data_IF_136490905213
#
_entry.id   IF_136490905213
#
_cell.length_a   1.000
_cell.length_b   1.000
_cell.length_c   1.000
_cell.angle_alpha   90.00
_cell.angle_beta   90.00
_cell.angle_gamma   90.00
#
_symmetry.space_group_name_H-M   'P 1'
#
loop_
_entity.id
_entity.type
_entity.pdbx_description
1 polymer ?
#
# COMPACT_ATOMS: atom_id res chain seq x y z
N UNK A 1 -12.46 13.46 12.76
CA UNK A 1 -11.38 12.78 13.04
C UNK A 1 -11.56 11.83 13.59
N UNK A 2 -12.48 11.40 14.45
CA UNK A 2 -12.54 9.79 15.24
C UNK A 2 -13.39 9.04 14.50
N UNK A 3 -14.67 9.66 13.63
CA UNK A 3 -15.50 8.77 12.80
C UNK A 3 -14.35 7.79 11.18
N UNK A 4 -14.03 8.58 10.78
CA UNK A 4 -12.92 7.66 10.00
C UNK A 4 -12.22 6.16 10.53
N UNK A 5 -11.86 6.23 11.72
CA UNK A 5 -11.17 5.12 12.15
C UNK A 5 -12.84 4.03 12.52
N UNK A 6 -14.09 4.25 12.45
CA UNK A 6 -15.11 3.37 12.68
C UNK A 6 -15.41 2.65 11.40
N UNK A 7 -15.00 3.05 10.33
CA UNK A 7 -15.32 2.63 9.11
C UNK A 7 -14.66 1.34 8.34
N UNK A 8 -14.58 0.53 9.49
CA UNK A 8 -13.93 -0.86 8.92
C UNK A 8 -14.97 -2.09 8.98
N UNK A 9 -15.61 -2.57 7.83
CA UNK A 9 -16.08 -3.95 8.12
C UNK A 9 -15.11 -4.55 8.30
N UNK A 10 -15.20 -5.08 9.22
CA UNK A 10 -14.01 -6.19 10.23
C UNK A 10 -15.00 -8.07 9.58
N UNK A 11 -15.99 -7.56 8.80
CA UNK A 11 -16.51 -8.68 8.85
C UNK A 11 -16.45 -9.72 7.03
N UNK A 12 -15.57 -9.12 6.15
CA UNK A 12 -15.39 -9.58 5.17
C UNK A 12 -14.36 -10.79 4.88
N UNK A 13 -13.48 -11.10 5.04
CA UNK A 13 -12.21 -11.87 5.59
C UNK A 13 -12.49 -12.89 6.16
N UNK A 14 -13.49 -13.21 7.23
CA UNK A 14 -13.65 -14.29 7.90
C UNK A 14 -14.67 -15.57 7.45
N UNK A 15 -13.35 -16.34 6.91
CA UNK A 15 -14.30 -17.77 6.74
C UNK A 15 -12.58 -18.45 6.17
N UNK A 16 -12.14 -18.62 7.10
CA UNK A 16 -10.94 -19.60 7.51
C UNK A 16 -10.67 -19.24 9.22
N UNK A 17 -10.87 -20.14 10.22
CA UNK A 17 -10.46 -19.74 11.38
C UNK A 17 -9.30 -19.45 10.91
N UNK A 18 -8.80 -18.56 11.76
CA UNK A 18 -7.17 -18.03 12.01
C UNK A 18 -7.22 -18.56 13.18
N UNK A 19 -6.38 -20.11 12.90
CA UNK A 19 -5.80 -20.52 13.64
C UNK A 19 -4.93 -19.40 14.20
N UNK A 20 -4.04 -19.60 15.66
CA UNK A 20 -3.43 -18.59 16.27
C UNK A 20 -1.99 -18.52 15.75
N UNK A 21 -1.74 -20.41 15.42
CA UNK A 21 -0.49 -20.21 14.28
C UNK A 21 -0.04 -19.34 13.20
N UNK A 22 -1.07 -19.48 12.37
CA UNK A 22 -1.21 -18.89 11.03
C UNK A 22 -0.78 -17.49 11.08
N UNK A 23 -1.66 -16.58 12.40
CA UNK A 23 -1.50 -15.51 12.69
C UNK A 23 -0.12 -15.66 13.19
N UNK A 24 0.38 -15.93 14.27
CA UNK A 24 2.13 -16.01 14.43
C UNK A 24 2.91 -16.04 13.50
N UNK A 25 2.71 -16.92 12.30
CA UNK A 25 3.52 -17.15 11.30
C UNK A 25 3.41 -15.73 10.35
N UNK A 26 2.56 -15.14 10.14
CA UNK A 26 2.65 -13.74 9.58
C UNK A 26 2.93 -12.56 10.12
N UNK A 27 2.76 -12.58 11.68
CA UNK A 27 3.28 -11.48 12.32
C UNK A 27 4.44 -11.79 12.28
N UNK A 28 5.08 -12.54 12.61
CA UNK A 28 6.91 -12.90 12.28
C UNK A 28 7.06 -12.60 11.02
N UNK A 29 6.58 -13.38 10.25
CA UNK A 29 6.92 -12.50 8.73
C UNK A 29 6.77 -11.41 8.22
N UNK A 30 5.78 -10.33 8.39
CA UNK A 30 5.58 -8.98 8.81
C UNK A 30 6.83 -8.66 9.20
N UNK A 31 7.31 -8.92 10.47
CA UNK A 31 8.63 -8.49 11.02
C UNK A 31 10.20 -8.36 10.69
N UNK A 32 9.83 -9.44 10.09
CA UNK A 32 11.25 -10.29 9.49
C UNK A 32 11.54 -9.15 8.10
N UNK A 33 10.31 -9.54 7.41
CA UNK A 33 10.15 -8.82 6.39
C UNK A 33 10.71 -7.31 6.34
N UNK A 34 10.06 -6.64 6.80
CA UNK A 34 10.04 -5.03 7.78
C UNK A 34 11.70 -4.88 7.61
N UNK A 35 12.54 -5.86 8.47
CA UNK A 35 13.63 -5.68 8.85
C UNK A 35 14.53 -5.71 7.81
N UNK A 36 14.78 -6.66 7.24
CA UNK A 36 15.60 -7.58 6.53
C UNK A 36 15.24 -7.76 4.66
N UNK A 37 14.03 -7.55 4.78
CA UNK A 37 13.56 -7.59 3.11
C UNK A 37 13.02 -9.40 3.07
N UNK A 38 11.84 -9.40 2.15
CA UNK A 38 11.74 -10.88 2.06
C UNK A 38 12.57 -11.79 1.35
N UNK A 39 13.34 -11.42 0.41
CA UNK A 39 14.39 -12.28 -0.53
C UNK A 39 15.19 -12.92 0.63
N UNK A 40 16.06 -12.20 1.78
CA UNK A 40 16.64 -13.30 3.08
C UNK A 40 16.55 -13.93 3.69
N UNK A 41 15.37 -13.66 3.83
CA UNK A 41 14.31 -14.40 5.05
C UNK A 41 14.37 -15.48 4.68
N UNK A 42 14.25 -16.59 5.46
CA UNK A 42 14.08 -18.02 5.44
C UNK A 42 12.65 -18.36 6.29
N UNK A 43 12.33 -19.34 5.56
CA UNK A 43 10.88 -20.40 6.18
C UNK A 43 11.20 -20.51 7.85
N UNK A 44 12.86 -21.13 7.85
CA UNK A 44 13.15 -21.46 9.34
C UNK A 44 13.11 -20.11 10.64
N UNK A 45 13.37 -18.78 9.30
CA UNK A 45 13.30 -17.85 10.48
C UNK A 45 11.87 -17.40 11.10
N UNK A 46 11.53 -17.55 9.95
CA UNK A 46 9.79 -17.41 10.03
C UNK A 46 9.01 -18.27 11.34
N UNK A 47 9.53 -19.78 11.11
CA UNK A 47 9.21 -20.64 12.23
C UNK A 47 9.91 -20.41 12.79
N UNK A 48 10.69 -19.85 13.79
CA UNK A 48 11.57 -19.96 14.97
C UNK A 48 11.02 -19.08 15.46
N UNK A 49 10.46 -17.44 14.80
CA UNK A 49 10.47 -16.70 15.29
C UNK A 49 8.93 -16.48 15.68
N UNK A 50 7.94 -17.00 14.96
CA UNK A 50 6.36 -17.78 15.58
C UNK A 50 6.48 -18.77 16.34
N UNK A 51 7.37 -19.03 16.50
CA UNK A 51 7.50 -20.67 17.69
C UNK A 51 6.59 -21.51 16.93
N UNK A 52 6.64 -21.47 15.87
CA UNK A 52 6.10 -23.06 15.38
C UNK A 52 6.59 -24.03 14.53
N UNK A 53 6.42 -25.09 14.06
CA UNK A 53 7.25 -26.01 13.31
C UNK A 53 7.11 -25.88 11.75
N UNK A 54 7.84 -25.81 10.73
CA UNK A 54 7.84 -26.09 9.29
C UNK A 54 7.02 -26.66 8.84
N UNK A 55 6.66 -27.62 9.65
CA UNK A 55 5.06 -28.88 9.16
C UNK A 55 4.10 -27.97 9.16
N UNK A 56 3.99 -26.93 10.46
CA UNK A 56 2.93 -26.27 10.68
C UNK A 56 2.84 -25.11 9.70
N UNK A 57 4.30 -24.36 9.09
CA UNK A 57 3.98 -23.68 8.20
C UNK A 57 3.84 -24.30 6.80
N UNK A 58 3.87 -25.77 6.34
CA UNK A 58 3.48 -25.87 5.12
C UNK A 58 1.86 -26.34 4.89
N UNK A 59 1.39 -26.61 6.68
CA UNK A 59 0.29 -26.95 6.39
C UNK A 59 -0.88 -25.23 6.10
N UNK A 60 -0.12 -24.39 5.98
CA UNK A 60 -1.14 -22.88 5.62
C UNK A 60 -0.68 -22.36 4.52
N UNK A 61 1.01 -22.43 4.08
CA UNK A 61 1.48 -22.23 3.00
C UNK A 61 2.16 -22.97 2.12
N UNK A 62 1.98 -23.27 0.76
CA UNK A 62 3.12 -23.80 0.07
C UNK A 62 4.86 -23.49 -0.14
N UNK A 63 4.97 -22.27 0.37
CA UNK A 63 6.04 -21.37 -0.06
C UNK A 63 6.17 -20.29 0.94
N UNK A 64 7.22 -19.44 0.67
CA UNK A 64 7.38 -18.09 1.60
C UNK A 64 7.15 -17.12 0.48
N UNK A 65 6.92 -17.52 -1.02
CA UNK A 65 6.42 -16.47 -2.06
C UNK A 65 4.73 -16.65 -1.57
N UNK A 66 4.17 -17.33 -1.30
CA UNK A 66 2.52 -17.49 -0.52
C UNK A 66 2.47 -16.77 0.17
N UNK A 67 2.95 -16.72 1.59
CA UNK A 67 2.70 -16.14 2.50
C UNK A 67 3.41 -14.39 2.15
N UNK A 68 4.17 -14.26 1.09
CA UNK A 68 4.85 -12.84 1.15
C UNK A 68 3.53 -12.06 -0.26
N UNK A 69 2.98 -12.92 -1.01
CA UNK A 69 1.53 -12.37 -1.58
C UNK A 69 0.75 -12.04 -0.99
N UNK A 70 0.23 -13.27 -0.29
CA UNK A 70 -1.18 -12.74 1.27
C UNK A 70 -1.05 -11.74 1.67
N UNK A 71 0.15 -11.41 2.44
CA UNK A 71 0.42 -10.22 3.20
C UNK A 71 0.64 -9.01 2.19
N UNK A 72 0.46 -9.24 1.01
CA UNK A 72 0.97 -7.60 0.15
C UNK A 72 -0.72 -7.47 -0.29
N UNK A 73 -1.23 -8.72 -1.03
CA UNK A 73 -2.89 -8.71 -1.09
C UNK A 73 -3.56 -8.18 -0.21
N UNK A 74 -3.64 -8.63 0.77
CA UNK A 74 -4.33 -7.70 2.53
C UNK A 74 -4.24 -6.42 2.56
N UNK A 75 -3.10 -6.27 2.45
CA UNK A 75 -2.78 -4.47 2.77
C UNK A 75 -3.09 -3.88 1.69
N UNK A 76 -3.48 -4.31 0.45
CA UNK A 76 -3.41 -3.53 -1.04
C UNK A 76 -5.44 -3.75 -0.78
N UNK A 77 -6.11 -4.63 -0.43
CA UNK A 77 -7.43 -4.79 -0.10
C UNK A 77 -7.68 -3.81 1.11
N UNK A 78 -7.06 -3.69 2.18
CA UNK A 78 -7.78 -2.74 2.97
C UNK A 78 -6.95 -1.47 2.82
N UNK A 79 -6.56 -1.18 1.90
CA UNK A 79 -6.20 0.48 0.78
C UNK A 79 -7.19 0.12 0.36
N UNK A 80 -7.58 -0.38 -0.47
CA UNK A 80 -9.01 -0.17 -1.33
C UNK A 80 -10.32 0.12 -0.50
N UNK A 81 -10.35 -0.69 0.55
CA UNK A 81 -11.42 -0.63 1.19
C UNK A 81 -12.21 0.48 2.22
N UNK A 82 -10.90 1.07 2.53
CA UNK A 82 -10.89 2.71 3.25
C UNK A 82 -10.85 3.76 2.49
N UNK A 83 -10.52 3.67 1.16
CA UNK A 83 -10.48 4.78 0.42
C UNK A 83 -11.97 4.37 -0.47
N UNK A 84 -12.42 3.38 -0.79
CA UNK A 84 -13.94 2.80 -1.11
C UNK A 84 -15.00 3.16 -0.53
N UNK A 85 -14.55 2.94 1.04
CA UNK A 85 -15.50 3.93 2.04
C UNK A 85 -15.54 5.19 2.28
N UNK A 86 -14.06 5.81 2.04
CA UNK A 86 -14.18 7.30 2.18
C UNK A 86 -15.02 7.68 1.33
N UNK A 87 -15.05 7.24 0.17
CA UNK A 87 -15.88 8.00 -1.29
C UNK A 87 -17.54 7.62 -1.41
N UNK A 88 -17.53 6.25 -0.49
CA UNK A 88 -19.31 6.56 -0.31
C UNK A 88 -19.58 7.67 0.89
N UNK A 89 -18.88 7.89 1.55
CA UNK A 89 -19.62 9.03 2.43
C UNK A 89 -18.98 10.34 2.21
N UNK A 90 -19.26 10.27 1.08
CA UNK A 90 -19.15 11.85 0.29
C UNK A 90 -18.10 13.06 0.98
N UNK A 91 -16.82 12.08 1.31
CA UNK A 91 -15.85 13.44 1.82
C UNK A 91 -15.46 14.81 0.95
N UNK A 92 -15.02 15.75 1.42
CA UNK A 92 -14.21 16.82 1.27
C UNK A 92 -13.03 16.58 0.88
N UNK A 93 -12.83 17.10 -0.15
CA UNK A 93 -11.00 17.18 -0.22
C UNK A 93 -10.01 17.10 0.52
N UNK A 94 -9.78 18.10 1.38
CA UNK A 94 -9.18 17.81 2.50
C UNK A 94 -9.15 16.26 3.11
N UNK A 95 -10.39 15.63 3.38
CA UNK A 95 -10.43 14.29 4.23
C UNK A 95 -10.13 13.32 3.04
N UNK A 96 -10.15 13.35 1.67
CA UNK A 96 -9.85 12.91 0.83
C UNK A 96 -7.83 12.72 0.83
N UNK A 97 -7.64 14.03 1.02
CA UNK A 97 -5.89 13.91 0.70
C UNK A 97 -5.62 13.48 2.65
N UNK A 98 -6.09 13.65 3.47
CA UNK A 98 -5.64 13.08 5.12
C UNK A 98 -6.38 11.76 4.75
N UNK A 99 -7.05 10.90 4.05
CA UNK A 99 -6.85 9.47 4.33
C UNK A 99 -5.55 9.25 3.22
N UNK A 100 -5.34 9.72 2.22
CA UNK A 100 -4.07 9.45 1.23
C UNK A 100 -3.16 9.42 2.08
N UNK A 101 -2.60 10.31 2.88
CA UNK A 101 -1.47 10.96 3.48
C UNK A 101 -1.63 9.69 4.56
N UNK A 102 -2.76 9.56 5.37
CA UNK A 102 -2.44 8.45 6.74
C UNK A 102 -2.07 6.96 6.19
N UNK A 103 -2.54 6.58 4.76
CA UNK A 103 -2.47 5.08 4.05
C UNK A 103 -1.32 4.75 3.66
N UNK A 104 -0.33 6.17 2.82
CA UNK A 104 0.83 6.38 2.32
C UNK A 104 1.75 6.07 3.76
N UNK A 105 1.86 7.11 4.77
CA UNK A 105 2.38 6.74 6.10
C UNK A 105 2.43 5.43 6.84
N UNK A 106 1.36 5.12 6.71
CA UNK A 106 0.73 3.64 7.20
C UNK A 106 1.67 2.36 7.02
N UNK A 107 1.26 2.30 5.60
CA UNK A 107 1.69 1.41 4.64
C UNK A 107 3.80 1.61 4.56
N UNK A 108 4.13 2.46 4.48
CA UNK A 108 6.11 2.48 5.26
C UNK A 108 6.20 2.22 6.23
N UNK A 109 5.34 2.42 7.06
CA UNK A 109 5.91 1.93 8.67
C UNK A 109 5.33 0.21 9.10
N UNK A 110 4.74 0.05 7.85
CA UNK A 110 4.32 -2.12 8.32
C UNK A 110 4.59 -2.60 6.80
N UNK A 111 4.80 -2.40 6.08
CA UNK A 111 5.01 -2.99 4.97
C UNK A 111 6.44 -2.97 3.96
N UNK A 112 6.16 -1.42 3.76
CA UNK A 112 6.83 -0.95 2.75
C UNK A 112 8.30 -0.34 3.29
N UNK A 113 9.06 -1.02 3.90
CA UNK A 113 10.69 -0.70 4.69
C UNK A 113 11.49 -0.71 3.27
N UNK A 114 12.34 0.25 3.15
CA UNK A 114 13.58 0.12 2.23
C UNK A 114 14.22 -1.29 1.86
N UNK A 115 14.21 -2.10 2.46
CA UNK A 115 14.80 -3.72 2.34
C UNK A 115 13.52 -4.24 1.66
N UNK A 116 12.59 -4.01 2.03
CA UNK A 116 11.31 -4.65 1.22
C UNK A 116 11.13 -4.06 -0.62
N UNK A 117 11.38 -2.71 -0.06
CA UNK A 117 11.21 -1.56 -1.90
C UNK A 117 12.47 -2.28 -2.54
N UNK A 118 13.49 -2.42 -2.17
CA UNK A 118 14.69 -3.08 -2.75
C UNK A 118 14.46 -4.50 -3.37
N UNK A 119 13.97 -5.40 -2.61
CA UNK A 119 13.34 -6.98 -2.80
C UNK A 119 12.53 -6.84 -4.11
N UNK A 120 11.16 -5.42 -3.95
CA UNK A 120 10.37 -5.30 -4.83
C UNK A 120 10.60 -4.95 -5.99
N UNK A 121 12.12 -4.18 -6.38
CA UNK A 121 12.18 -3.67 -7.48
C UNK A 121 13.82 -4.38 -8.41
N UNK A 122 14.04 -5.56 -6.89
CA UNK A 122 15.22 -6.32 -7.64
C UNK A 122 14.53 -8.27 -7.58
N UNK A 123 13.26 -7.89 -7.63
CA UNK A 123 12.80 -9.98 -7.41
C UNK A 123 13.20 -10.44 -8.55
N UNK A 124 13.76 -11.51 -8.66
CA UNK A 124 14.39 -12.60 -9.52
C UNK A 124 13.40 -13.66 -9.60
N UNK A 125 12.49 -14.41 -9.08
CA UNK A 125 11.69 -15.16 -9.02
C UNK A 125 10.24 -14.45 -10.37
N UNK A 126 10.14 -15.20 -10.95
CA UNK A 126 9.15 -14.42 -12.24
C UNK A 126 7.57 -14.59 -11.48
N UNK A 127 7.09 -15.72 -10.59
CA UNK A 127 5.46 -15.73 -10.15
C UNK A 127 5.68 -14.43 -9.06
N UNK A 128 6.72 -13.95 -8.39
CA UNK A 128 6.71 -12.92 -7.44
C UNK A 128 6.73 -11.62 -8.23
N UNK A 129 7.67 -12.07 -9.14
CA UNK A 129 7.31 -10.56 -10.67
C UNK A 129 6.23 -10.03 -10.99
N UNK A 130 5.69 -10.93 -11.69
CA UNK A 130 3.75 -10.96 -12.48
C UNK A 130 3.41 -10.45 -10.93
N UNK A 131 3.46 -10.89 -10.45
CA UNK A 131 2.38 -11.05 -8.86
C UNK A 131 2.57 -9.18 -9.03
N UNK A 132 3.61 -8.69 -8.28
CA UNK A 132 3.60 -7.38 -7.89
C UNK A 132 3.49 -6.83 -9.11
N UNK A 133 3.85 -7.42 -10.47
CA UNK A 133 3.35 -6.23 -11.72
C UNK A 133 1.76 -6.46 -11.88
N UNK A 134 0.72 -7.24 -11.30
CA UNK A 134 -0.47 -7.10 -11.30
C UNK A 134 -1.16 -6.34 -10.73
N UNK A 135 -0.29 -6.18 -9.32
CA UNK A 135 -0.68 -5.48 -8.17
C UNK A 135 -0.48 -3.77 -8.08
N UNK A 136 0.68 -3.66 -8.96
CA UNK A 136 0.64 -2.21 -9.69
C UNK A 136 -0.07 -1.79 -10.33
N UNK A 137 -0.36 -2.68 -11.43
CA UNK A 137 -1.61 -1.96 -12.71
C UNK A 137 -2.77 -1.72 -11.72
N UNK A 138 -3.40 -2.82 -10.98
CA UNK A 138 -4.29 -3.03 -9.88
C UNK A 138 -4.68 -1.39 -9.44
N UNK A 139 -3.59 -1.67 -8.59
CA UNK A 139 -3.06 0.29 -7.91
C UNK A 139 -4.05 1.25 -9.00
N UNK A 140 -3.30 1.04 -10.19
CA UNK A 140 -3.45 2.32 -11.22
C UNK A 140 -4.96 2.72 -11.80
N UNK A 141 -5.26 1.59 -11.82
CA UNK A 141 -6.51 1.41 -12.38
C UNK A 141 -7.74 2.01 -11.07
N UNK A 142 -7.49 1.00 -9.81
CA UNK A 142 -8.36 1.61 -9.06
C UNK A 142 -8.43 3.34 -8.66
N UNK A 143 -7.07 4.23 -8.67
CA UNK A 143 -6.34 5.29 -8.60
C UNK A 143 -7.39 6.41 -9.40
N UNK A 144 -7.24 5.83 -10.62
CA UNK A 144 -7.55 6.26 -11.88
C UNK A 144 -9.36 6.54 -11.37
N UNK A 145 -10.09 5.56 -11.10
CA UNK A 145 -11.56 5.42 -10.83
C UNK A 145 -11.69 6.33 -9.35
N UNK A 146 -10.84 6.53 -8.86
CA UNK A 146 -11.21 7.35 -7.38
C UNK A 146 -10.49 8.74 -7.61
N UNK A 147 -9.49 8.87 -8.69
CA UNK A 147 -9.62 10.48 -9.11
C UNK A 147 -10.77 11.00 -9.84
N UNK A 148 -11.42 10.00 -10.82
CA UNK A 148 -12.41 10.37 -11.86
C UNK A 148 -13.75 10.89 -11.28
N UNK A 149 -13.71 9.59 -9.56
CA UNK A 149 -15.04 10.01 -8.71
C UNK A 149 -14.96 11.22 -7.59
N UNK A 150 -13.83 11.67 -7.45
CA UNK A 150 -13.51 12.89 -7.10
C UNK A 150 -13.78 14.16 -8.42
N UNK A 151 -13.50 14.12 -9.30
CA UNK A 151 -13.89 14.53 -10.62
C UNK A 151 -15.47 14.89 -10.51
N UNK A 152 -15.88 13.89 -10.85
CA UNK A 152 -17.28 14.03 -11.25
C UNK A 152 -18.14 14.38 -9.87
N UNK A 153 -17.60 14.54 -8.62
CA UNK A 153 -17.74 14.97 -7.51
C UNK A 153 -17.60 16.45 -7.47
N UNK A 154 -16.58 17.31 -8.31
CA UNK A 154 -16.06 18.24 -8.60
C UNK A 154 -15.20 19.00 -7.39
N UNK A 155 -14.62 18.07 -6.49
CA UNK A 155 -13.81 18.11 -5.26
C UNK A 155 -12.04 18.65 -6.16
N UNK A 156 -12.04 17.75 -7.54
CA UNK A 156 -10.58 18.31 -8.51
C UNK A 156 -11.42 18.72 -9.34
N UNK A 157 -10.36 19.52 -10.12
CA UNK A 157 -10.92 20.08 -11.77
C UNK A 157 -11.20 19.25 -12.64
N UNK A 158 -12.29 19.41 -13.06
CA UNK A 158 -13.49 18.85 -13.67
C UNK A 158 -12.81 18.24 -15.02
N UNK A 159 -12.00 19.89 -16.08
CA UNK A 159 -11.17 19.71 -17.60
C UNK A 159 -10.52 18.90 -17.64
N UNK A 160 -9.59 18.62 -16.14
CA UNK A 160 -8.40 17.29 -16.60
C UNK A 160 -8.70 15.99 -17.53
N UNK A 161 -7.93 15.99 -18.46
CA UNK A 161 -8.18 14.68 -19.09
C UNK A 161 -7.49 13.24 -17.98
N UNK A 162 -8.66 12.11 -17.89
CA UNK A 162 -8.12 11.08 -17.32
C UNK A 162 -6.45 10.45 -17.67
N UNK A 163 -6.01 11.19 -18.44
CA UNK A 163 -5.19 10.23 -19.58
C UNK A 163 -3.52 10.90 -18.82
N UNK A 164 -4.24 12.63 -18.42
CA UNK A 164 -2.75 13.44 -17.73
C UNK A 164 -3.14 13.04 -16.14
N UNK A 165 -4.08 12.74 -15.63
CA UNK A 165 -4.15 12.03 -14.53
C UNK A 165 -3.38 10.98 -14.14
N UNK A 166 -3.72 9.77 -15.37
CA UNK A 166 -2.57 8.81 -14.72
C UNK A 166 -1.71 8.96 -14.78
N UNK A 167 -0.80 9.85 -16.15
CA UNK A 167 0.31 9.92 -16.25
C UNK A 167 1.12 10.86 -15.26
N UNK A 168 -0.01 11.38 -14.46
CA UNK A 168 0.68 12.01 -13.30
C UNK A 168 1.05 11.66 -12.24
N UNK A 169 -0.29 10.23 -11.89
CA UNK A 169 0.16 9.77 -10.59
C UNK A 169 1.25 8.97 -11.01
N UNK A 170 1.56 7.92 -12.31
CA UNK A 170 2.75 7.29 -12.58
C UNK A 170 3.70 7.95 -12.32
N UNK A 171 4.13 9.21 -12.70
CA UNK A 171 5.29 10.11 -12.51
C UNK A 171 5.59 10.34 -11.06
N UNK A 172 4.42 10.24 -9.73
CA UNK A 172 4.45 10.64 -8.76
C UNK A 172 5.28 8.64 -7.94
N UNK A 173 5.27 7.96 -8.66
CA UNK A 173 5.54 7.03 -8.04
C UNK A 173 7.24 6.51 -8.82
N UNK A 174 7.12 7.28 -9.73
CA UNK A 174 8.73 7.45 -10.31
C UNK A 174 9.49 7.92 -9.80
N UNK A 175 8.85 9.30 -9.09
CA UNK A 175 9.81 10.31 -8.56
C UNK A 175 10.19 9.77 -7.35
N UNK A 176 9.21 9.47 -6.55
CA UNK A 176 9.23 8.25 -5.37
C UNK A 176 10.39 7.68 -4.84
N UNK A 177 10.82 6.95 -6.28
CA UNK A 177 11.72 5.57 -6.59
C UNK A 177 13.09 6.40 -6.93
N UNK A 178 13.44 7.95 -7.36
CA UNK A 178 14.82 9.06 -7.77
C UNK A 178 15.60 8.83 -6.78
N UNK A 179 16.74 7.75 -6.40
CA UNK A 179 17.86 8.24 -5.56
C UNK A 179 18.12 9.45 -4.88
N UNK A 180 18.42 10.70 -5.78
CA UNK A 180 18.77 11.85 -5.53
C UNK A 180 17.86 12.64 -4.52
N UNK A 181 16.43 12.03 -4.07
CA UNK A 181 15.32 12.42 -3.22
C UNK A 181 15.22 11.50 -2.23
N UNK A 182 15.62 10.23 -2.25
CA UNK A 182 16.02 8.99 -1.19
C UNK A 182 17.00 9.89 -0.11
N UNK A 183 18.24 10.09 -0.89
CA UNK A 183 19.11 10.81 -0.63
C UNK A 183 18.53 11.97 0.43
N UNK A 184 17.96 12.73 -0.47
CA UNK A 184 17.65 14.25 0.31
C UNK A 184 16.75 14.10 1.53
N UNK A 185 15.79 13.03 1.31
CA UNK A 185 15.38 12.62 2.23
C UNK A 185 15.32 11.61 3.41
N UNK A 186 17.06 11.29 3.90
CA UNK A 186 17.30 10.26 3.85
C UNK A 186 17.06 10.36 5.89
N UNK A 187 17.00 11.73 5.80
CA UNK A 187 16.74 11.94 7.28
C UNK A 187 15.10 11.64 7.89
N UNK A 188 14.28 11.42 6.68
CA UNK A 188 12.68 11.53 7.50
C UNK A 188 12.02 10.90 5.93
N UNK A 189 12.42 9.75 5.65
CA UNK A 189 11.89 9.02 4.08
C UNK A 189 10.23 9.53 4.43
N UNK A 190 9.40 9.28 5.29
CA UNK A 190 8.28 9.36 5.29
C UNK A 190 7.57 10.55 5.01
N UNK A 191 8.82 11.79 4.83
CA UNK A 191 8.24 12.91 4.37
C UNK A 191 7.91 13.17 3.06
N UNK A 192 8.86 12.42 2.02
CA UNK A 192 8.48 12.41 0.87
C UNK A 192 7.29 12.37 -0.14
N UNK A 193 6.79 11.09 0.40
CA UNK A 193 5.49 10.71 -0.10
C UNK A 193 4.40 12.09 0.66
N UNK A 194 4.67 11.92 1.62
CA UNK A 194 3.22 13.17 1.86
C UNK A 194 3.92 14.92 1.11
N UNK A 195 5.06 15.27 0.96
CA UNK A 195 5.66 16.76 0.02
C UNK A 195 5.18 16.10 -1.21
N UNK A 196 5.32 15.40 -1.84
CA UNK A 196 4.91 14.91 -3.24
C UNK A 196 3.21 14.79 -3.39
N UNK A 197 2.61 14.01 -2.60
CA UNK A 197 0.94 14.22 -2.48
C UNK A 197 0.72 15.54 -2.05
N UNK A 198 1.43 16.29 -1.25
CA UNK A 198 0.90 18.04 -1.15
C UNK A 198 0.83 18.76 -2.29
N UNK A 199 1.69 18.63 -3.04
CA UNK A 199 2.05 18.93 -4.50
C UNK A 199 1.38 18.82 -5.62
N UNK A 200 0.44 17.38 -5.23
CA UNK A 200 -0.43 16.70 -6.20
C UNK A 200 -1.44 17.68 -5.88
N UNK A 201 -2.21 17.68 -4.96
CA UNK A 201 -3.30 18.01 -4.46
C UNK A 201 -3.39 19.55 -4.40
N UNK A 202 -2.48 20.64 -4.28
CA UNK A 202 -2.43 22.00 -4.56
C UNK A 202 -2.59 22.15 -5.55
N UNK A 203 -1.72 21.50 -6.52
CA UNK A 203 -1.52 21.50 -8.08
C UNK A 203 -3.11 20.95 -8.88
N UNK A 204 -3.95 20.26 -8.20
CA UNK A 204 -5.47 19.91 -8.98
C UNK A 204 -6.26 20.93 -8.05
N UNK A 205 -5.96 21.84 -7.09
CA UNK A 205 -7.22 22.34 -6.47
C UNK A 205 -7.62 23.90 -7.31
N UNK A 206 -8.47 23.85 -8.04
CA UNK A 206 -9.17 25.10 -8.93
C UNK A 206 -9.01 26.28 -7.73
N UNK A 207 -7.84 26.75 -7.83
CA UNK A 207 -8.15 28.38 -7.84
C UNK A 207 -9.37 28.80 -8.42
N UNK A 208 -10.52 28.97 -7.79
CA UNK A 208 -11.41 30.42 -8.21
C UNK A 208 -10.47 31.49 -8.90
N UNK A 209 -10.24 31.65 -9.76
CA UNK A 209 -9.83 33.39 -10.54
C UNK A 209 -10.84 34.04 -9.53
N UNK A 210 -10.57 34.72 -8.67
CA UNK A 210 -11.35 36.22 -8.39
C UNK A 210 -11.24 37.08 -9.45
#
# INVERSE_FOLDING_TARGET
MQAIIECLPKERYSHMPHSKKRQALREAAKTLFYTQGFATVSVEAICTAAHTSRVTFYKYYFGKNALVQELFAEQKEQVRNRLECLLAQQCSLEEAAAALFAIQRESMTELYSAPVLDDIANVADLELERFFRSMEEEKYQFMRSFFHTLQQRKLIHHSLPPELIDLFIRQMDSLMRQPCLAELYAPSPQRLPQDILQLLLYGLTSREAE
#
